data_IF_041334621114
#
_entry.id   IF_041334621114
#
_cell.length_a   1.000
_cell.length_b   1.000
_cell.length_c   1.000
_cell.angle_alpha   90.00
_cell.angle_beta   90.00
_cell.angle_gamma   90.00
#
_symmetry.space_group_name_H-M   'P 1'
#
loop_
_entity.id
_entity.type
_entity.pdbx_description
1 polymer ?
#
# COMPACT_ATOMS: atom_id res chain seq x y z
N UNK A 1 -3.83 14.99 13.73
CA UNK A 1 -2.17 14.96 14.10
C UNK A 1 -2.34 14.62 12.14
N UNK A 2 -0.80 15.27 11.97
CA UNK A 2 -0.57 15.23 10.79
C UNK A 2 0.47 14.06 10.32
N UNK A 3 0.34 12.90 9.46
CA UNK A 3 1.18 12.51 9.51
C UNK A 3 2.50 12.66 8.32
N UNK A 4 3.52 12.16 9.18
CA UNK A 4 5.23 12.92 8.65
C UNK A 4 5.58 11.33 7.86
N UNK A 5 6.30 12.53 6.58
CA UNK A 5 7.02 11.65 5.75
C UNK A 5 7.81 10.22 6.33
N UNK A 6 8.02 10.41 7.58
CA UNK A 6 9.21 9.20 8.06
C UNK A 6 8.02 7.60 8.74
N UNK A 7 7.14 8.35 9.24
CA UNK A 7 6.08 7.70 9.67
C UNK A 7 5.38 6.92 8.35
N UNK A 8 5.10 7.62 7.11
CA UNK A 8 4.57 6.69 5.83
C UNK A 8 5.67 6.03 5.17
N UNK A 9 6.69 6.30 5.40
CA UNK A 9 7.87 5.31 5.66
C UNK A 9 7.91 4.14 5.78
N UNK A 10 8.34 4.53 7.47
CA UNK A 10 8.16 2.99 8.04
C UNK A 10 6.68 1.97 7.75
N UNK A 11 5.54 3.00 7.50
CA UNK A 11 4.18 2.10 7.40
C UNK A 11 4.20 1.52 6.06
N UNK A 12 5.10 2.17 5.24
CA UNK A 12 5.28 1.62 3.75
C UNK A 12 5.71 0.12 3.61
N UNK A 13 7.07 0.26 4.60
CA UNK A 13 7.88 -0.89 4.93
C UNK A 13 7.25 -2.01 5.45
N UNK A 14 6.67 -1.75 6.43
CA UNK A 14 5.76 -2.75 7.02
C UNK A 14 4.58 -3.51 6.40
N UNK A 15 3.81 -2.22 5.44
CA UNK A 15 3.09 -3.10 4.23
C UNK A 15 3.16 -3.73 3.50
N UNK A 16 4.75 -3.66 2.85
CA UNK A 16 5.77 -4.71 1.68
C UNK A 16 5.71 -5.70 2.09
N UNK A 17 6.32 -5.44 3.70
CA UNK A 17 6.60 -7.17 4.28
C UNK A 17 4.83 -7.48 4.31
N UNK A 18 4.38 -7.16 4.66
CA UNK A 18 2.98 -7.53 5.04
C UNK A 18 2.27 -8.23 3.94
N UNK A 19 2.47 -7.44 2.43
CA UNK A 19 2.00 -8.00 1.33
C UNK A 19 2.52 -9.28 0.95
N UNK A 20 3.99 -9.43 1.34
CA UNK A 20 5.16 -11.06 0.59
C UNK A 20 4.30 -11.78 1.78
N UNK A 21 4.02 -11.85 2.70
CA UNK A 21 3.58 -12.28 3.86
C UNK A 21 2.22 -13.21 3.98
N UNK A 22 1.02 -11.88 3.50
CA UNK A 22 -0.49 -12.40 3.67
C UNK A 22 -0.52 -12.43 2.33
N UNK A 23 0.36 -12.83 0.99
CA UNK A 23 -0.10 -13.26 -0.16
C UNK A 23 -1.12 -12.62 -0.47
N UNK A 24 -0.87 -10.99 -0.84
CA UNK A 24 -1.30 -9.98 -0.95
C UNK A 24 -1.51 -10.03 -2.36
N UNK A 25 -1.96 -9.35 -3.56
CA UNK A 25 -1.84 -9.90 -4.58
C UNK A 25 -1.36 -8.38 -5.52
N UNK A 26 -0.21 -8.18 -4.67
CA UNK A 26 0.46 -6.45 -4.45
C UNK A 26 1.14 -6.96 -5.80
N UNK A 27 1.12 -5.61 -6.56
CA UNK A 27 1.86 -5.33 -8.00
C UNK A 27 2.76 -3.97 -7.53
N UNK A 28 2.79 -2.92 -6.71
CA UNK A 28 3.02 -2.16 -6.11
C UNK A 28 2.90 -1.46 -4.61
N UNK A 29 4.39 -1.09 -3.72
CA UNK A 29 3.39 -0.37 -2.65
C UNK A 29 4.16 0.95 -2.23
N UNK A 30 3.50 1.65 -1.78
CA UNK A 30 3.91 3.46 -2.44
C UNK A 30 3.58 4.34 -0.98
N UNK A 31 3.93 5.68 -1.35
CA UNK A 31 3.34 6.33 -0.30
C UNK A 31 2.65 7.58 -1.28
N UNK A 32 1.28 7.78 -0.99
CA UNK A 32 0.46 8.29 -1.60
C UNK A 32 -0.31 9.79 -0.62
N UNK A 33 -1.47 10.48 -1.12
CA UNK A 33 -1.97 11.20 -0.63
C UNK A 33 -3.56 10.39 -0.62
N UNK A 34 -4.04 10.63 0.57
CA UNK A 34 -5.51 10.32 0.58
C UNK A 34 -6.14 10.58 1.98
N UNK A 35 -7.51 11.30 1.68
CA UNK A 35 -8.05 11.70 3.12
C UNK A 35 -7.23 13.09 3.49
N UNK A 36 -6.71 14.22 2.79
CA UNK A 36 -6.14 15.19 2.65
C UNK A 36 -4.49 14.80 3.45
N UNK A 37 -4.06 13.90 3.22
CA UNK A 37 -2.77 13.46 3.70
C UNK A 37 -2.15 12.31 3.27
N UNK A 38 -0.69 11.91 4.22
CA UNK A 38 0.32 10.55 3.84
C UNK A 38 -0.43 9.65 4.44
N UNK A 39 -0.58 8.52 2.86
CA UNK A 39 -1.50 7.30 2.87
C UNK A 39 -0.51 6.20 2.30
N UNK A 40 -0.51 5.14 2.91
CA UNK A 40 0.11 3.96 2.15
C UNK A 40 -0.60 3.77 0.96
N UNK A 41 -0.45 3.46 -0.23
CA UNK A 41 -0.74 3.16 -1.53
C UNK A 41 -0.62 1.95 -1.84
N UNK A 42 -1.47 0.83 -2.34
CA UNK A 42 -1.18 -0.70 -2.29
C UNK A 42 -2.03 -0.76 -3.86
N UNK A 43 -1.19 -0.96 -4.78
CA UNK A 43 -1.52 -1.42 -6.12
C UNK A 43 -1.51 -2.88 -6.41
N UNK A 44 -3.30 -3.35 -6.65
CA UNK A 44 -3.06 -4.66 -6.40
C UNK A 44 -3.80 -5.50 -7.93
N UNK A 45 -3.22 -6.45 -8.18
CA UNK A 45 -3.23 -6.99 -9.45
C UNK A 45 -4.99 -7.89 -9.37
N UNK A 46 -5.38 -7.81 -8.64
CA UNK A 46 -6.52 -8.95 -8.66
C UNK A 46 -7.07 -8.54 -6.80
N UNK A 47 -8.65 -8.77 -6.90
CA UNK A 47 -9.51 -8.63 -5.44
C UNK A 47 -8.78 -9.33 -4.19
N UNK A 48 -8.31 -9.22 -3.61
CA UNK A 48 -7.62 -9.97 -2.34
C UNK A 48 -8.61 -10.59 -2.06
N UNK A 49 -7.82 -11.67 -2.06
CA UNK A 49 -8.61 -13.16 -0.61
C UNK A 49 -9.27 -12.19 0.93
N UNK A 50 -8.49 -11.70 0.86
CA UNK A 50 -8.37 -10.75 2.72
C UNK A 50 -8.87 -9.75 2.68
N UNK A 51 -9.11 -9.04 3.42
CA UNK A 51 -9.17 -6.90 3.61
C UNK A 51 -7.64 -7.37 3.75
N UNK A 52 -7.56 -6.10 3.51
CA UNK A 52 -6.04 -5.27 3.39
C UNK A 52 -6.02 -4.46 5.17
N UNK A 53 -5.36 -4.44 5.97
CA UNK A 53 -5.75 -3.61 7.21
C UNK A 53 -6.07 -1.61 6.40
N UNK A 54 -6.88 -0.97 7.17
CA UNK A 54 -7.05 0.23 6.80
C UNK A 54 -6.23 1.14 7.59
N UNK A 55 -5.14 0.89 8.30
CA UNK A 55 -4.53 2.00 9.18
C UNK A 55 -3.04 1.03 9.08
N UNK A 56 -2.20 1.07 8.76
CA UNK A 56 -0.88 0.99 9.41
C UNK A 56 0.12 2.18 10.30
N UNK A 57 0.47 1.79 11.19
CA UNK A 57 1.21 2.57 12.16
C UNK A 57 0.38 4.02 12.63
N UNK A 58 -0.57 3.95 12.17
CA UNK A 58 -1.84 5.26 12.58
C UNK A 58 -1.50 5.90 10.64
N UNK A 59 -0.78 5.02 10.39
CA UNK A 59 -1.05 5.86 8.43
C UNK A 59 -2.03 5.02 7.74
N UNK A 60 -3.10 5.85 7.07
CA UNK A 60 -4.47 5.08 6.07
C UNK A 60 -3.87 4.16 5.21
N UNK A 61 -4.29 3.66 4.68
CA UNK A 61 -3.90 2.01 3.80
C UNK A 61 -5.14 2.49 2.43
N UNK A 62 -4.52 3.02 1.58
CA UNK A 62 -6.18 2.49 0.39
C UNK A 62 -5.48 1.69 -0.59
N UNK A 63 -5.79 0.84 -1.15
CA UNK A 63 -5.52 0.21 -2.18
C UNK A 63 -7.01 0.32 -3.35
N UNK A 64 -5.87 0.20 -4.71
CA UNK A 64 -6.68 -0.05 -6.32
C UNK A 64 -6.28 -1.29 -6.80
N UNK A 65 -7.55 -1.71 -7.59
CA UNK A 65 -6.96 -3.07 -8.29
C UNK A 65 -6.56 -2.59 -9.53
N UNK A 66 -5.37 -2.22 -10.14
CA UNK A 66 -4.79 -2.36 -11.09
C UNK A 66 -4.58 -3.11 -12.30
N UNK A 67 -5.19 -4.48 -12.17
CA UNK A 67 -4.78 -5.76 -12.50
C UNK A 67 -3.41 -5.65 -13.03
N UNK A 68 -3.03 -6.96 -13.80
CA UNK A 68 -1.51 -7.31 -14.33
C UNK A 68 -0.65 -6.37 -14.80
N UNK A 69 -0.10 -5.39 -13.87
CA UNK A 69 0.91 -4.51 -14.09
C UNK A 69 2.13 -5.33 -14.08
N UNK A 70 2.54 -5.13 -15.52
CA UNK A 70 4.17 -5.66 -15.68
C UNK A 70 5.08 -4.79 -16.03
N UNK A 71 6.39 -4.28 -15.41
CA UNK A 71 7.59 -3.58 -15.76
C UNK A 71 7.69 -3.63 -17.46
N UNK A 72 7.45 -2.58 -18.17
CA UNK A 72 7.62 -2.16 -19.23
C UNK A 72 9.21 -2.29 -19.03
N UNK A 73 10.05 -3.27 -19.73
CA UNK A 73 11.60 -2.68 -20.25
C UNK A 73 11.85 -1.72 -20.99
N UNK A 74 12.67 -1.15 -20.43
CA UNK A 74 13.51 0.11 -21.72
C UNK A 74 14.41 -0.45 -22.29
#
# INVERSE_FOLDING_TARGET
MTITLEQAREAKSQALTMSRQAAWPATGVGIGQALGGLAVKVNLSSKPRKRLPEIINGVPVVYEITGKIRKRGL
#
